data_IF_722813420204
#
_entry.id   IF_722813420204
#
_cell.length_a   1.000
_cell.length_b   1.000
_cell.length_c   1.000
_cell.angle_alpha   90.00
_cell.angle_beta   90.00
_cell.angle_gamma   90.00
#
_symmetry.space_group_name_H-M   'P 1'
#
loop_
_entity.id
_entity.type
_entity.pdbx_description
1 polymer ?
#
# COMPACT_ATOMS: atom_id res chain seq x y z
N UNK A 1 -7.90 -5.54 -70.90
CA UNK A 1 -9.05 -4.90 -71.00
C UNK A 1 -9.62 -6.31 -71.18
N UNK A 2 -10.22 -7.49 -70.52
CA UNK A 2 -10.73 -8.93 -70.75
C UNK A 2 -12.06 -8.64 -69.40
N UNK A 3 -13.23 -8.73 -69.84
CA UNK A 3 -14.27 -8.58 -69.79
C UNK A 3 -14.56 -10.27 -69.70
N UNK A 4 -14.80 -10.47 -68.49
CA UNK A 4 -15.22 -11.85 -67.62
C UNK A 4 -16.76 -11.63 -67.89
N UNK A 5 -17.27 -12.28 -69.17
CA UNK A 5 -18.96 -12.70 -68.82
C UNK A 5 -19.01 -13.59 -68.04
N UNK A 6 -19.23 -13.50 -66.97
CA UNK A 6 -20.22 -14.83 -66.25
C UNK A 6 -21.28 -15.19 -66.77
N UNK A 7 -21.30 -16.46 -67.60
CA UNK A 7 -22.24 -17.16 -68.15
C UNK A 7 -23.13 -17.76 -67.06
N UNK A 8 -24.38 -17.06 -67.08
CA UNK A 8 -25.87 -17.17 -65.59
C UNK A 8 -26.62 -18.13 -66.38
N UNK A 9 -25.93 -19.42 -67.07
CA UNK A 9 -27.19 -20.33 -67.43
C UNK A 9 -26.77 -21.29 -66.13
N UNK A 10 -28.06 -21.67 -65.77
CA UNK A 10 -28.88 -22.84 -65.34
C UNK A 10 -28.48 -22.81 -62.95
N UNK A 11 -28.61 -22.25 -62.82
CA UNK A 11 -28.60 -21.98 -61.29
C UNK A 11 -29.98 -23.08 -61.13
N UNK A 12 -30.16 -24.07 -60.65
CA UNK A 12 -31.51 -24.03 -60.39
C UNK A 12 -32.19 -24.33 -59.17
N UNK A 13 -33.71 -24.01 -59.32
CA UNK A 13 -34.74 -23.36 -57.87
C UNK A 13 -34.25 -23.95 -56.37
N UNK A 14 -33.89 -25.13 -56.71
CA UNK A 14 -33.44 -26.15 -55.35
C UNK A 14 -31.67 -25.38 -54.82
N UNK A 15 -30.84 -25.20 -55.98
CA UNK A 15 -29.34 -24.41 -55.71
C UNK A 15 -30.04 -23.32 -54.91
N UNK A 16 -30.48 -22.43 -55.82
CA UNK A 16 -30.72 -20.90 -54.89
C UNK A 16 -31.66 -20.99 -53.68
N UNK A 17 -32.60 -22.10 -52.95
CA UNK A 17 -32.98 -22.14 -51.90
C UNK A 17 -32.28 -22.71 -51.17
N UNK A 18 -31.07 -23.82 -51.34
CA UNK A 18 -30.34 -23.87 -50.50
C UNK A 18 -29.03 -22.69 -50.21
N UNK A 19 -28.45 -22.16 -50.78
CA UNK A 19 -27.89 -21.09 -50.82
C UNK A 19 -28.44 -19.72 -49.24
N UNK A 20 -29.82 -19.54 -49.70
CA UNK A 20 -30.50 -19.04 -49.41
C UNK A 20 -30.52 -19.06 -47.58
N UNK A 21 -31.58 -20.74 -47.94
CA UNK A 21 -30.96 -21.26 -46.05
C UNK A 21 -29.97 -21.11 -45.44
N UNK A 22 -28.80 -21.41 -46.10
CA UNK A 22 -27.15 -21.72 -45.66
C UNK A 22 -27.05 -19.98 -45.18
N UNK A 23 -26.89 -19.47 -46.29
CA UNK A 23 -27.07 -17.56 -45.60
C UNK A 23 -27.84 -17.06 -44.41
N UNK A 24 -29.18 -18.21 -44.52
CA UNK A 24 -30.02 -17.42 -43.09
C UNK A 24 -29.48 -18.76 -41.99
N UNK A 25 -28.58 -19.63 -42.37
CA UNK A 25 -28.03 -20.25 -40.80
C UNK A 25 -26.55 -19.20 -40.18
N UNK A 26 -26.23 -19.20 -41.42
CA UNK A 26 -24.73 -18.04 -41.03
C UNK A 26 -24.88 -16.83 -40.01
N UNK A 27 -26.40 -16.33 -40.04
CA UNK A 27 -26.11 -15.31 -39.43
C UNK A 27 -26.42 -15.09 -37.98
N UNK A 28 -26.24 -16.82 -37.04
CA UNK A 28 -26.18 -16.91 -35.46
C UNK A 28 -25.04 -16.22 -34.99
N UNK A 29 -24.53 -15.25 -33.94
CA UNK A 29 -23.36 -15.27 -32.95
C UNK A 29 -23.83 -15.90 -32.00
N UNK A 30 -22.92 -16.47 -31.31
CA UNK A 30 -22.81 -17.16 -30.33
C UNK A 30 -22.35 -15.81 -29.01
N UNK A 31 -23.19 -15.68 -27.91
CA UNK A 31 -22.35 -14.95 -26.64
C UNK A 31 -21.79 -16.25 -25.48
N UNK A 32 -21.26 -16.46 -24.61
CA UNK A 32 -20.68 -16.99 -24.05
C UNK A 32 -20.63 -16.23 -22.52
N UNK A 33 -20.96 -15.90 -21.48
CA UNK A 33 -21.19 -15.13 -20.59
C UNK A 33 -19.98 -16.16 -19.13
N UNK A 34 -19.15 -15.40 -18.63
CA UNK A 34 -18.67 -16.39 -17.94
C UNK A 34 -19.38 -16.44 -16.30
N UNK A 35 -18.76 -17.02 -15.71
CA UNK A 35 -19.37 -17.20 -14.17
C UNK A 35 -18.94 -16.04 -13.23
N UNK A 36 -19.75 -15.60 -12.16
CA UNK A 36 -19.09 -13.61 -11.83
C UNK A 36 -19.37 -12.92 -12.79
N UNK A 37 -19.48 -13.04 -13.89
CA UNK A 37 -20.11 -11.89 -14.94
C UNK A 37 -21.45 -12.24 -15.54
N UNK A 38 -22.52 -11.42 -15.63
CA UNK A 38 -23.38 -11.04 -16.72
C UNK A 38 -23.06 -10.15 -18.23
N UNK A 39 -23.79 -10.91 -18.73
CA UNK A 39 -23.49 -10.05 -20.31
C UNK A 39 -25.11 -9.32 -20.63
N UNK A 40 -24.71 -7.86 -20.69
CA UNK A 40 -25.83 -7.10 -21.09
C UNK A 40 -26.27 -6.81 -22.86
N UNK A 41 -26.73 -7.11 -23.24
CA UNK A 41 -27.38 -7.83 -24.79
C UNK A 41 -27.58 -6.07 -25.33
N UNK A 42 -26.84 -5.92 -25.85
CA UNK A 42 -27.48 -4.94 -27.03
C UNK A 42 -27.78 -5.09 -28.41
N UNK A 43 -28.91 -4.56 -28.95
CA UNK A 43 -29.38 -4.66 -30.19
C UNK A 43 -28.98 -3.40 -31.19
N UNK A 44 -28.26 -3.95 -32.32
CA UNK A 44 -28.27 -2.84 -33.32
C UNK A 44 -28.77 -3.05 -34.71
N UNK A 45 -29.93 -3.19 -35.05
CA UNK A 45 -31.19 -3.19 -36.01
C UNK A 45 -30.11 -2.61 -37.10
N UNK A 46 -30.11 -3.24 -38.28
CA UNK A 46 -29.30 -2.76 -39.53
C UNK A 46 -30.46 -2.24 -40.51
N UNK A 47 -31.85 -2.97 -40.52
CA UNK A 47 -33.04 -1.86 -41.30
C UNK A 47 -34.12 -1.81 -40.60
N UNK A 48 -34.55 -2.50 -39.62
CA UNK A 48 -36.04 -2.76 -38.98
C UNK A 48 -35.74 -2.93 -37.83
N UNK A 49 -36.58 -1.65 -36.93
CA UNK A 49 -36.31 -2.29 -35.44
C UNK A 49 -35.88 -0.83 -34.57
N UNK A 50 -35.69 -0.89 -33.21
CA UNK A 50 -35.52 -0.31 -32.20
C UNK A 50 -34.38 -0.89 -31.69
N UNK A 51 -33.17 -0.51 -31.44
CA UNK A 51 -31.96 -0.62 -31.24
C UNK A 51 -32.16 -0.40 -29.25
N UNK A 52 -31.21 -0.59 -28.79
CA UNK A 52 -30.49 -0.62 -27.65
C UNK A 52 -30.07 -2.05 -26.78
N UNK A 53 -29.83 -1.10 -25.74
CA UNK A 53 -29.82 -2.33 -24.32
C UNK A 53 -31.06 -2.92 -24.05
N UNK A 54 -30.82 -4.56 -23.75
CA UNK A 54 -32.02 -5.14 -23.57
C UNK A 54 -32.08 -4.50 -21.54
N UNK A 55 -33.42 -4.63 -21.18
CA UNK A 55 -33.22 -4.75 -19.86
C UNK A 55 -32.93 -5.78 -18.98
N UNK A 56 -32.96 -7.41 -19.79
CA UNK A 56 -32.55 -8.82 -19.21
C UNK A 56 -31.27 -9.07 -19.61
N UNK A 57 -29.97 -9.38 -18.46
CA UNK A 57 -29.15 -9.91 -18.81
C UNK A 57 -28.90 -11.13 -18.80
N UNK A 58 -28.09 -11.49 -19.27
CA UNK A 58 -27.49 -13.05 -19.93
C UNK A 58 -26.80 -13.53 -18.95
N UNK A 59 -27.67 -14.14 -17.72
CA UNK A 59 -26.67 -15.41 -16.84
C UNK A 59 -25.42 -16.36 -17.07
N UNK A 60 -24.78 -16.04 -16.69
CA UNK A 60 -23.73 -17.83 -17.08
C UNK A 60 -24.45 -18.54 -17.84
N UNK A 61 -23.62 -19.14 -19.13
CA UNK A 61 -23.49 -19.82 -20.03
C UNK A 61 -23.50 -19.22 -21.84
N UNK A 62 -23.89 -20.45 -22.90
CA UNK A 62 -23.76 -20.18 -23.87
C UNK A 62 -25.67 -19.77 -24.48
N UNK A 63 -25.39 -18.71 -25.43
CA UNK A 63 -26.79 -18.12 -26.10
C UNK A 63 -26.40 -18.02 -27.47
N UNK A 64 -27.09 -17.75 -28.30
CA UNK A 64 -27.06 -17.97 -29.45
C UNK A 64 -27.95 -16.59 -29.83
N UNK A 65 -27.71 -15.21 -30.20
CA UNK A 65 -28.37 -14.50 -31.12
C UNK A 65 -28.22 -14.16 -32.63
N UNK A 66 -28.75 -12.90 -32.82
CA UNK A 66 -29.11 -13.00 -34.08
C UNK A 66 -27.42 -11.63 -33.89
N UNK A 67 -26.65 -11.62 -35.66
CA UNK A 67 -25.90 -11.07 -36.00
C UNK A 67 -25.47 -10.05 -35.63
N UNK A 68 -26.73 -9.39 -35.75
CA UNK A 68 -26.56 -8.01 -35.17
C UNK A 68 -27.13 -7.44 -33.61
N UNK A 69 -26.74 -8.38 -32.69
CA UNK A 69 -26.86 -8.27 -31.46
C UNK A 69 -25.41 -8.28 -30.77
N UNK A 70 -24.59 -7.22 -29.66
CA UNK A 70 -23.59 -7.57 -28.92
C UNK A 70 -23.95 -7.91 -27.69
N UNK A 71 -23.07 -8.88 -27.39
CA UNK A 71 -22.75 -8.73 -26.08
C UNK A 71 -21.99 -8.29 -25.48
N UNK A 72 -22.36 -7.31 -24.15
CA UNK A 72 -21.17 -6.62 -22.64
C UNK A 72 -21.18 -7.51 -21.88
N UNK A 73 -19.83 -8.10 -21.51
CA UNK A 73 -19.37 -8.31 -20.58
C UNK A 73 -19.59 -7.64 -19.41
N UNK A 74 -19.93 -7.68 -18.27
CA UNK A 74 -20.32 -6.91 -16.94
C UNK A 74 -19.86 -7.92 -15.99
N UNK A 75 -18.33 -8.17 -15.25
CA UNK A 75 -18.36 -8.37 -13.96
C UNK A 75 -19.06 -8.05 -12.98
N UNK A 76 -19.89 -8.65 -12.34
CA UNK A 76 -20.42 -8.69 -11.08
C UNK A 76 -19.77 -8.87 -9.80
N UNK A 77 -18.46 -9.43 -9.59
CA UNK A 77 -17.55 -9.38 -8.56
C UNK A 77 -17.24 -8.03 -7.88
N UNK A 78 -16.60 -8.26 -7.14
CA UNK A 78 -15.97 -6.40 -6.47
C UNK A 78 -14.53 -6.30 -7.63
N UNK A 79 -14.64 -5.15 -8.10
CA UNK A 79 -13.56 -4.59 -9.18
C UNK A 79 -12.57 -3.54 -7.89
N UNK A 80 -11.50 -3.58 -8.09
CA UNK A 80 -10.74 -3.00 -7.05
C UNK A 80 -10.01 -1.62 -8.51
N UNK A 81 -10.09 -0.30 -8.20
CA UNK A 81 -9.82 0.93 -8.86
C UNK A 81 -8.35 1.37 -7.75
N UNK A 82 -7.10 1.10 -8.23
CA UNK A 82 -6.59 2.03 -7.84
C UNK A 82 -6.10 3.60 -8.05
N UNK A 83 -6.02 4.57 -6.96
CA UNK A 83 -6.08 5.22 -7.38
C UNK A 83 -4.67 6.39 -6.46
N UNK A 84 -4.03 6.66 -7.22
CA UNK A 84 -2.39 6.93 -5.98
C UNK A 84 -3.20 8.50 -6.77
N UNK A 85 -2.70 9.25 -5.22
CA UNK A 85 -2.98 10.45 -5.11
C UNK A 85 -2.03 11.41 -4.61
N UNK A 86 -1.69 12.10 -5.33
CA UNK A 86 -0.43 13.19 -4.95
C UNK A 86 -0.56 14.69 -4.58
N UNK A 87 0.43 15.12 -4.09
CA UNK A 87 0.58 16.39 -3.77
C UNK A 87 -0.95 17.11 -2.89
N UNK A 88 -1.58 15.86 -2.12
CA UNK A 88 -2.71 16.51 -1.07
C UNK A 88 -2.30 17.38 0.00
N UNK A 89 -2.40 18.66 -0.15
CA UNK A 89 -2.85 19.51 1.25
C UNK A 89 -3.84 19.06 2.27
N UNK A 90 -2.98 19.27 3.45
CA UNK A 90 -3.25 19.08 4.72
C UNK A 90 -3.68 20.30 5.88
N UNK A 91 -4.18 20.34 6.28
CA UNK A 91 -4.60 21.63 7.67
C UNK A 91 -3.55 22.39 7.86
N UNK A 92 -2.15 21.91 7.72
CA UNK A 92 -0.92 22.42 8.25
C UNK A 92 -0.25 23.16 7.33
N UNK A 93 -1.03 22.88 6.15
CA UNK A 93 0.16 22.97 4.36
C UNK A 93 1.08 22.49 4.29
N UNK A 94 1.10 21.25 4.83
CA UNK A 94 1.99 20.11 4.19
C UNK A 94 1.00 18.97 3.19
N UNK A 95 2.00 18.59 1.98
CA UNK A 95 1.84 17.97 1.05
C UNK A 95 1.90 16.24 1.86
N UNK A 96 0.61 15.82 1.16
CA UNK A 96 0.65 14.14 1.51
C UNK A 96 0.76 12.89 0.31
N UNK A 97 0.95 12.16 0.19
CA UNK A 97 0.58 11.55 -1.21
C UNK A 97 0.35 9.83 -0.43
N UNK A 98 -1.51 9.63 -0.86
CA UNK A 98 -2.24 8.02 -1.11
C UNK A 98 -1.58 7.04 -1.72
N UNK A 99 -1.72 6.04 -1.82
CA UNK A 99 -1.64 4.98 -2.35
C UNK A 99 -3.48 4.28 -2.27
N UNK A 100 -4.21 5.27 -2.39
CA UNK A 100 -5.17 4.78 -2.09
C UNK A 100 -5.97 3.77 -3.15
N UNK A 101 -6.95 2.77 -3.18
CA UNK A 101 -7.81 2.27 -3.75
C UNK A 101 -9.15 2.41 -3.48
N UNK A 102 -10.33 1.99 -4.02
CA UNK A 102 -11.56 1.48 -4.04
C UNK A 102 -11.94 -0.08 -4.69
N UNK A 103 -12.90 -0.10 -3.75
CA UNK A 103 -13.63 -1.31 -4.28
C UNK A 103 -14.87 -1.21 -4.63
N UNK A 104 -15.65 -1.29 -5.81
CA UNK A 104 -16.84 -1.23 -5.98
C UNK A 104 -17.55 -2.20 -6.95
N UNK A 105 -18.61 -2.63 -6.89
CA UNK A 105 -19.42 -4.14 -7.12
C UNK A 105 -20.70 -2.86 -7.83
N UNK A 106 -21.46 -3.74 -9.22
CA UNK A 106 -22.58 -3.02 -9.92
C UNK A 106 -23.48 -4.33 -8.94
N UNK A 107 -24.59 -3.48 -9.20
CA UNK A 107 -25.84 -3.81 -8.61
C UNK A 107 -26.40 -4.37 -9.66
N UNK A 108 -26.54 -3.12 -10.62
CA UNK A 108 -27.90 -3.42 -12.52
C UNK A 108 -26.68 -2.91 -13.30
N UNK A 109 -26.10 -4.31 -14.10
CA UNK A 109 -25.31 -4.20 -15.12
C UNK A 109 -26.00 -3.61 -16.69
N UNK A 110 -27.56 -3.64 -16.64
CA UNK A 110 -27.77 -2.96 -17.61
C UNK A 110 -28.57 -1.91 -17.56
N UNK A 111 -28.78 -1.47 -16.82
CA UNK A 111 -29.20 0.34 -16.19
C UNK A 111 -27.70 0.99 -16.94
N UNK A 112 -26.48 0.33 -16.07
CA UNK A 112 -25.05 1.10 -16.33
C UNK A 112 -24.82 1.50 -17.55
N UNK A 113 -24.87 -0.05 -18.19
CA UNK A 113 -24.72 -0.02 -19.94
C UNK A 113 -25.40 1.00 -20.74
N UNK A 114 -26.62 0.89 -20.11
CA UNK A 114 -27.68 2.11 -20.49
C UNK A 114 -27.31 3.54 -20.36
N UNK A 115 -26.85 3.84 -19.17
CA UNK A 115 -26.69 5.25 -19.15
C UNK A 115 -25.74 5.83 -19.46
N UNK A 116 -24.11 4.88 -18.97
CA UNK A 116 -23.27 5.50 -18.43
C UNK A 116 -22.09 4.90 -19.61
N UNK A 117 -22.55 4.06 -20.29
CA UNK A 117 -22.02 3.20 -21.44
C UNK A 117 -20.69 1.99 -20.24
N UNK A 118 -20.01 0.83 -21.27
CA UNK A 118 -19.16 0.29 -20.13
C UNK A 118 -18.27 0.81 -19.94
N UNK A 119 -17.29 1.40 -21.50
CA UNK A 119 -16.02 1.97 -21.22
C UNK A 119 -16.00 2.97 -20.46
N UNK A 120 -15.19 2.64 -19.59
CA UNK A 120 -14.34 4.18 -18.81
C UNK A 120 -15.27 4.53 -17.96
N UNK A 121 -16.53 4.02 -17.61
CA UNK A 121 -17.99 4.94 -16.85
C UNK A 121 -16.69 5.12 -15.56
N UNK A 122 -16.03 4.43 -14.99
CA UNK A 122 -15.55 5.22 -13.17
C UNK A 122 -14.72 6.15 -13.60
N UNK A 123 -13.52 6.38 -14.64
CA UNK A 123 -12.72 7.12 -15.19
C UNK A 123 -13.94 8.61 -15.45
N UNK A 124 -15.24 8.85 -16.00
CA UNK A 124 -16.15 10.01 -16.30
C UNK A 124 -16.70 10.13 -15.80
N UNK A 125 -17.07 9.39 -14.76
CA UNK A 125 -18.48 9.80 -13.52
C UNK A 125 -17.75 9.73 -12.23
N UNK A 126 -16.83 8.89 -11.69
CA UNK A 126 -16.38 8.76 -9.83
C UNK A 126 -15.17 9.37 -10.04
N UNK A 127 -14.17 9.35 -10.90
CA UNK A 127 -13.00 9.01 -10.44
C UNK A 127 -12.64 10.93 -9.98
N UNK A 128 -12.83 11.60 -10.41
CA UNK A 128 -12.76 13.29 -10.14
C UNK A 128 -13.70 13.74 -9.21
N UNK A 129 -14.69 13.01 -8.73
CA UNK A 129 -15.32 13.38 -7.34
C UNK A 129 -14.74 12.83 -6.41
N UNK A 130 -14.24 11.32 -6.55
CA UNK A 130 -13.45 10.74 -5.21
C UNK A 130 -12.47 11.59 -4.88
N UNK A 131 -11.31 11.98 -6.09
CA UNK A 131 -9.98 12.61 -6.12
C UNK A 131 -10.76 14.42 -5.01
N UNK A 132 -11.85 14.85 -4.95
CA UNK A 132 -11.90 16.13 -5.12
C UNK A 132 -12.46 15.53 -3.25
N UNK A 133 -13.15 14.46 -3.18
CA UNK A 133 -13.57 14.86 -1.58
C UNK A 133 -12.59 13.56 -0.80
N UNK A 134 -11.57 13.04 -0.99
CA UNK A 134 -10.18 12.65 -0.76
C UNK A 134 -9.75 14.56 -0.10
N UNK A 135 -9.51 15.08 -1.42
CA UNK A 135 -8.58 16.31 -0.79
C UNK A 135 -9.46 17.07 -0.09
N UNK A 136 -10.51 17.35 -0.01
CA UNK A 136 -11.71 18.24 0.63
C UNK A 136 -11.68 17.28 2.65
N UNK A 137 -11.42 16.17 2.36
CA UNK A 137 -11.29 15.61 3.63
C UNK A 137 -10.34 15.91 4.53
N UNK A 138 -9.01 15.34 3.59
CA UNK A 138 -7.48 15.55 4.22
C UNK A 138 -6.86 16.91 4.08
N UNK A 139 -7.63 17.77 3.94
CA UNK A 139 -7.77 19.48 4.19
C UNK A 139 -8.15 20.01 5.70
N UNK A 140 -9.29 18.97 6.81
CA UNK A 140 -9.41 18.80 7.92
C UNK A 140 -8.06 18.38 8.67
N UNK A 141 -7.42 17.62 8.55
CA UNK A 141 -6.56 16.86 9.20
C UNK A 141 -4.71 17.39 9.21
N UNK A 142 -4.50 17.44 10.23
CA UNK A 142 -2.83 17.33 10.26
C UNK A 142 -2.38 17.10 9.79
N UNK A 143 -0.82 16.55 9.35
CA UNK A 143 -0.14 15.82 8.83
C UNK A 143 0.44 14.51 9.97
N UNK A 144 0.78 15.12 10.57
CA UNK A 144 1.22 14.03 11.42
C UNK A 144 0.20 13.00 12.44
N UNK A 145 -0.80 13.35 12.64
CA UNK A 145 -2.24 12.33 13.29
C UNK A 145 -2.11 11.35 12.35
N UNK A 146 -2.56 11.56 10.49
CA UNK A 146 -2.40 10.89 9.58
C UNK A 146 -1.97 9.96 9.63
N UNK A 147 -0.25 10.34 9.91
CA UNK A 147 0.73 9.59 9.34
C UNK A 147 1.04 8.34 10.87
N UNK A 148 0.68 8.75 12.11
CA UNK A 148 1.11 8.33 13.34
C UNK A 148 0.34 7.79 13.74
N UNK A 149 -1.15 8.02 13.75
CA UNK A 149 -2.61 7.43 14.60
C UNK A 149 -3.36 6.70 13.24
N UNK A 150 -3.14 5.32 13.85
CA UNK A 150 -4.66 5.03 13.09
C UNK A 150 -5.81 5.02 12.82
N UNK A 151 -6.26 5.49 14.23
CA UNK A 151 -7.64 6.07 14.58
C UNK A 151 -7.99 7.15 13.95
N UNK A 152 -7.20 8.07 13.73
CA UNK A 152 -7.03 9.23 12.54
C UNK A 152 -7.36 8.66 10.93
N UNK A 153 -6.59 7.77 10.63
CA UNK A 153 -7.15 7.09 9.18
C UNK A 153 -7.81 6.37 9.38
N UNK A 154 -8.50 5.63 10.40
CA UNK A 154 -10.12 5.03 10.14
C UNK A 154 -10.88 6.25 9.83
N UNK A 155 -11.00 7.10 10.61
CA UNK A 155 -11.50 8.13 11.10
C UNK A 155 -12.02 9.06 9.37
N UNK A 156 -10.91 9.30 8.78
CA UNK A 156 -11.08 9.93 7.46
C UNK A 156 -11.01 8.99 6.13
N UNK A 157 -10.47 7.31 6.49
CA UNK A 157 -11.64 6.50 5.43
C UNK A 157 -12.86 6.28 5.51
N UNK A 158 -13.65 6.29 6.30
CA UNK A 158 -14.83 6.41 7.37
C UNK A 158 -15.64 7.74 6.59
N UNK A 159 -14.90 8.71 6.69
CA UNK A 159 -15.84 10.01 6.20
C UNK A 159 -15.21 10.01 4.79
N UNK A 160 -14.50 9.54 4.27
CA UNK A 160 -14.47 9.34 2.70
C UNK A 160 -15.59 8.61 2.04
N UNK A 161 -15.69 7.55 2.62
CA UNK A 161 -16.85 6.37 1.93
C UNK A 161 -17.99 6.90 2.25
N UNK A 162 -18.54 7.53 3.32
CA UNK A 162 -19.26 8.10 3.74
C UNK A 162 -20.08 9.27 2.59
N UNK A 163 -18.98 10.17 1.77
CA UNK A 163 -19.36 10.90 1.73
C UNK A 163 -19.01 10.88 -0.30
N UNK A 164 -18.53 9.82 -0.43
CA UNK A 164 -18.56 9.05 -1.66
C UNK A 164 -20.01 8.24 -2.06
N UNK A 165 -20.36 7.68 -0.96
CA UNK A 165 -21.77 6.75 -0.95
C UNK A 165 -22.46 8.02 -1.61
N UNK A 166 -22.89 8.79 -0.76
CA UNK A 166 -23.87 10.23 -1.16
C UNK A 166 -23.40 10.65 -2.43
N UNK A 167 -22.69 10.48 -2.66
CA UNK A 167 -22.16 11.19 -4.33
C UNK A 167 -23.09 10.09 -5.55
N UNK A 168 -22.71 8.79 -4.59
CA UNK A 168 -22.99 7.71 -5.83
C UNK A 168 -24.73 7.31 -5.69
N UNK A 169 -24.98 7.96 -4.78
CA UNK A 169 -26.20 7.89 -4.54
C UNK A 169 -27.38 9.09 -5.52
N UNK A 170 -26.28 10.41 -5.44
CA UNK A 170 -26.72 11.58 -5.90
C UNK A 170 -27.18 11.08 -7.73
N UNK A 171 -25.79 10.72 -7.73
CA UNK A 171 -25.55 10.44 -9.36
C UNK A 171 -26.54 9.04 -9.65
N UNK A 172 -27.19 8.44 -9.09
CA UNK A 172 -28.03 7.17 -9.88
C UNK A 172 -27.22 6.35 -10.39
N UNK A 173 -25.64 5.80 -10.11
CA UNK A 173 -24.79 5.10 -10.46
C UNK A 173 -25.75 3.36 -9.54
N UNK A 174 -26.15 2.68 -10.04
CA UNK A 174 -26.46 1.19 -9.63
C UNK A 174 -24.82 0.47 -9.23
N UNK A 175 -24.42 1.05 -8.52
CA UNK A 175 -23.23 0.57 -7.65
C UNK A 175 -22.86 0.83 -6.38
N UNK A 176 -22.29 -0.22 -5.76
CA UNK A 176 -22.10 -0.41 -4.24
C UNK A 176 -20.60 -0.40 -3.93
N UNK A 177 -20.23 1.08 -2.94
CA UNK A 177 -18.74 1.00 -2.67
C UNK A 177 -18.63 0.13 -0.92
N UNK A 178 -17.96 -1.10 -1.31
CA UNK A 178 -17.59 -2.11 -0.78
C UNK A 178 -16.33 -1.47 0.02
N UNK A 179 -15.43 -0.75 -0.30
CA UNK A 179 -14.17 -0.36 1.28
C UNK A 179 -13.75 1.13 -0.09
N UNK A 180 -13.11 1.24 0.81
CA UNK A 180 -12.26 2.59 0.62
C UNK A 180 -11.09 1.83 1.43
N UNK A 181 -10.24 2.52 0.97
CA UNK A 181 -8.35 2.65 1.89
C UNK A 181 -7.50 3.18 1.53
N UNK A 182 -7.45 4.06 2.26
CA UNK A 182 -6.36 5.12 2.00
C UNK A 182 -4.82 4.46 1.68
N UNK A 183 -4.38 3.33 2.29
CA UNK A 183 -3.03 3.14 2.34
C UNK A 183 -2.11 3.84 3.41
N UNK A 184 -0.76 3.71 2.79
CA UNK A 184 0.07 4.31 3.85
C UNK A 184 0.17 6.00 3.15
N UNK A 185 -0.05 6.79 4.19
CA UNK A 185 0.30 8.14 3.83
C UNK A 185 1.80 8.60 3.41
N UNK A 186 2.06 8.83 2.83
CA UNK A 186 3.65 8.96 2.80
C UNK A 186 3.76 10.83 2.30
N UNK A 187 4.34 11.59 2.98
CA UNK A 187 4.87 13.00 3.24
C UNK A 187 5.52 13.16 1.62
N UNK A 188 5.63 14.81 1.44
CA UNK A 188 7.11 14.68 0.23
C UNK A 188 8.36 14.12 0.54
N UNK A 189 9.33 13.30 -0.32
CA UNK A 189 10.96 13.36 -0.33
C UNK A 189 11.48 14.55 0.79
N UNK A 190 11.34 15.82 0.62
CA UNK A 190 12.01 16.57 1.13
C UNK A 190 11.48 17.20 2.32
N UNK A 191 10.08 16.93 2.92
CA UNK A 191 9.65 16.59 4.38
C UNK A 191 9.94 15.63 4.98
N UNK A 192 10.16 13.88 4.60
CA UNK A 192 10.74 12.77 4.87
C UNK A 192 12.24 13.04 5.27
N UNK A 193 13.13 13.89 4.28
CA UNK A 193 14.75 14.01 4.83
C UNK A 193 14.86 14.64 6.04
N UNK A 194 13.89 16.30 6.14
CA UNK A 194 13.89 17.01 7.45
C UNK A 194 13.66 16.66 8.39
N UNK A 195 12.35 15.62 8.87
CA UNK A 195 11.95 14.75 9.39
C UNK A 195 13.38 13.76 10.11
N UNK A 196 13.74 13.38 9.12
CA UNK A 196 14.85 12.26 9.71
C UNK A 196 16.26 12.93 9.95
N UNK A 197 16.37 14.12 9.58
CA UNK A 197 17.66 15.32 9.97
C UNK A 197 17.05 15.35 11.49
N UNK A 198 15.98 16.02 12.03
CA UNK A 198 15.10 15.98 13.15
C UNK A 198 15.11 14.76 14.21
N UNK A 199 14.69 13.62 13.70
CA UNK A 199 15.17 12.25 14.37
C UNK A 199 16.60 12.24 15.16
N UNK A 200 17.25 12.36 13.60
CA UNK A 200 19.00 12.30 14.10
C UNK A 200 19.25 12.92 14.60
N UNK A 201 18.96 14.19 14.89
CA UNK A 201 19.46 15.83 15.90
C UNK A 201 18.84 15.19 17.27
N UNK A 202 17.56 14.68 17.41
CA UNK A 202 17.20 14.25 18.48
C UNK A 202 17.55 13.23 19.24
N UNK A 203 17.95 11.92 18.60
CA UNK A 203 19.03 10.76 18.96
C UNK A 203 20.42 10.87 19.62
N UNK A 204 21.18 12.09 18.60
CA UNK A 204 22.30 12.70 19.52
C UNK A 204 22.45 13.25 20.45
N UNK A 205 20.88 14.15 20.93
CA UNK A 205 20.91 14.80 21.96
C UNK A 205 20.62 13.67 23.18
N UNK A 206 19.53 12.78 22.98
CA UNK A 206 19.62 11.77 23.90
C UNK A 206 21.06 11.02 24.42
N UNK A 207 21.87 10.50 23.01
CA UNK A 207 22.59 9.96 22.94
C UNK A 207 23.93 10.50 24.13
N UNK A 208 24.27 11.82 23.85
CA UNK A 208 24.98 13.02 24.54
C UNK A 208 24.69 12.99 26.05
N UNK A 209 22.80 13.39 26.29
CA UNK A 209 22.74 12.75 27.70
C UNK A 209 23.10 11.64 28.85
N UNK A 210 22.67 10.66 27.82
CA UNK A 210 23.11 9.67 28.63
C UNK A 210 24.74 9.24 28.47
N UNK A 211 25.53 9.56 27.78
CA UNK A 211 27.05 9.24 27.71
C UNK A 211 27.42 10.98 28.80
N UNK A 212 26.65 12.00 29.07
CA UNK A 212 27.23 12.63 30.45
C UNK A 212 27.16 11.97 31.73
N UNK A 213 25.67 11.35 31.51
CA UNK A 213 25.39 10.90 32.87
C UNK A 213 26.18 9.29 33.12
N UNK A 214 26.17 8.19 32.28
CA UNK A 214 27.34 7.14 32.47
C UNK A 214 29.09 7.83 32.80
N UNK A 215 29.37 9.31 32.16
CA UNK A 215 30.47 10.19 32.71
C UNK A 215 30.32 10.37 34.27
N UNK A 216 29.55 10.94 34.65
CA UNK A 216 28.90 11.70 35.67
C UNK A 216 29.13 10.58 36.96
N UNK A 217 28.38 9.20 36.64
CA UNK A 217 28.63 8.05 37.46
C UNK A 217 29.51 7.34 37.40
N UNK A 218 30.27 7.53 36.10
CA UNK A 218 31.60 6.76 36.48
C UNK A 218 32.99 7.91 37.41
N UNK A 219 32.63 8.95 37.06
CA UNK A 219 33.51 10.17 38.22
C UNK A 219 33.29 9.77 39.61
N UNK A 220 31.91 9.83 39.97
CA UNK A 220 31.56 9.48 41.27
C UNK A 220 31.70 8.43 42.01
N UNK A 221 31.88 7.14 40.83
CA UNK A 221 32.36 5.61 41.38
C UNK A 221 34.21 5.86 41.40
N UNK A 222 34.59 6.92 41.14
CA UNK A 222 36.19 6.89 40.54
C UNK A 222 36.56 7.48 42.32
N UNK A 223 35.71 8.75 42.19
CA UNK A 223 35.88 9.36 43.79
C UNK A 223 35.84 8.47 44.78
N UNK A 224 34.62 7.94 44.61
CA UNK A 224 34.44 6.88 46.32
C UNK A 224 35.32 5.59 46.27
N UNK A 225 35.86 5.25 45.05
CA UNK A 225 36.72 4.20 45.11
C UNK A 225 38.02 4.96 45.77
N UNK A 226 38.39 5.98 45.69
CA UNK A 226 39.57 6.79 46.09
C UNK A 226 39.74 7.05 47.48
N UNK A 227 38.15 8.06 48.06
CA UNK A 227 38.17 7.84 49.15
C UNK A 227 38.18 6.68 49.92
N UNK A 228 37.80 5.24 49.54
CA UNK A 228 37.54 4.16 50.07
C UNK A 228 39.43 3.97 50.23
N UNK A 229 39.95 3.60 49.36
CA UNK A 229 41.53 3.55 49.26
C UNK A 229 42.31 4.67 50.23
N UNK A 230 41.89 5.78 50.26
CA UNK A 230 42.83 6.87 51.29
C UNK A 230 42.37 6.13 52.96
N UNK A 231 41.08 5.69 52.98
CA UNK A 231 40.14 5.42 54.49
C UNK A 231 40.91 4.22 54.92
N UNK A 232 41.04 3.19 53.84
CA UNK A 232 41.86 1.84 54.03
C UNK A 232 43.06 2.31 54.34
N UNK A 233 44.13 3.02 53.48
CA UNK A 233 45.68 3.85 53.87
C UNK A 233 45.95 4.05 55.05
N UNK A 234 45.22 5.11 55.21
CA UNK A 234 45.14 6.05 56.76
C UNK A 234 44.81 4.47 57.89
N UNK A 235 43.83 3.29 57.72
CA UNK A 235 43.81 2.60 58.80
C UNK A 235 44.38 1.47 58.95
N UNK A 236 45.60 0.87 57.72
CA UNK A 236 46.35 0.24 57.95
C UNK A 236 48.05 1.28 58.17
N UNK A 237 47.66 2.41 58.17
CA UNK A 237 49.01 3.45 58.33
C UNK A 237 49.96 3.12 57.96
N UNK A 238 49.68 3.01 56.05
CA UNK A 238 50.43 2.62 55.38
C UNK A 238 51.05 3.98 54.73
N UNK A 239 51.82 4.08 54.18
CA UNK A 239 52.94 4.93 53.60
C UNK A 239 52.31 4.80 51.94
N UNK A 240 52.50 5.96 51.20
CA UNK A 240 52.36 5.81 49.87
C UNK A 240 53.19 4.72 49.16
N UNK A 241 53.66 4.27 49.44
CA UNK A 241 55.13 3.25 48.47
C UNK A 241 54.23 2.45 48.61
N UNK A 242 54.51 2.16 49.85
CA UNK A 242 53.76 0.86 50.60
C UNK A 242 52.24 0.65 50.03
N UNK A 243 51.67 1.55 49.57
CA UNK A 243 50.34 1.00 49.30
C UNK A 243 50.23 1.30 47.73
N UNK A 244 51.34 1.41 47.46
CA UNK A 244 50.85 1.57 45.42
C UNK A 244 51.85 0.29 45.37
N UNK A 245 52.59 -0.27 46.43
CA UNK A 245 53.08 -1.82 46.26
C UNK A 245 52.24 -2.89 46.38
N UNK A 246 51.27 -2.47 47.44
CA UNK A 246 50.58 -3.37 47.73
C UNK A 246 49.14 -3.73 46.58
N UNK A 247 48.55 -2.55 45.96
CA UNK A 247 48.13 -2.64 44.88
C UNK A 247 48.07 -2.98 43.92
N UNK A 248 49.60 -2.87 43.62
CA UNK A 248 50.13 -3.29 42.60
C UNK A 248 50.00 -4.96 42.83
N UNK A 249 50.71 -5.88 43.74
CA UNK A 249 50.39 -7.17 43.83
C UNK A 249 48.86 -7.84 43.36
N UNK A 250 47.74 -6.78 44.21
CA UNK A 250 46.54 -7.29 44.17
C UNK A 250 45.89 -7.24 42.68
N UNK A 251 46.53 -6.32 41.66
CA UNK A 251 46.37 -6.79 40.41
C UNK A 251 47.35 -7.25 39.74
N UNK A 252 48.00 -7.74 40.02
CA UNK A 252 48.60 -8.96 39.53
C UNK A 252 48.14 -10.26 39.88
N UNK A 253 47.93 -10.23 40.71
CA UNK A 253 46.92 -11.91 41.75
C UNK A 253 45.70 -11.70 40.44
N UNK A 254 45.51 -10.50 40.55
CA UNK A 254 43.72 -11.05 39.95
C UNK A 254 43.82 -10.76 38.17
N UNK A 255 44.90 -10.27 37.87
CA UNK A 255 45.18 -10.82 36.49
C UNK A 255 45.95 -12.16 36.48
N UNK A 256 46.03 -12.84 37.09
CA UNK A 256 46.64 -14.15 37.48
C UNK A 256 45.49 -15.13 37.12
N UNK A 257 44.72 -14.62 37.90
CA UNK A 257 43.03 -15.24 38.14
C UNK A 257 42.34 -15.91 37.21
N UNK A 258 42.44 -14.76 35.96
CA UNK A 258 41.73 -15.60 34.80
C UNK A 258 42.89 -16.15 33.76
N UNK A 259 44.19 -16.52 33.92
CA UNK A 259 45.19 -16.60 33.37
C UNK A 259 45.67 -18.10 33.45
N UNK A 260 45.63 -18.66 32.56
CA UNK A 260 45.68 -20.08 33.05
C UNK A 260 47.63 -21.18 33.43
N UNK A 261 48.19 -19.97 32.71
CA UNK A 261 49.29 -19.43 33.09
C UNK A 261 50.33 -18.44 32.97
N UNK A 262 50.41 -17.85 34.55
CA UNK A 262 51.02 -16.43 35.02
C UNK A 262 52.42 -16.35 35.29
N UNK A 263 52.82 -15.24 35.00
CA UNK A 263 54.50 -15.37 34.72
C UNK A 263 54.34 -13.72 35.14
N UNK A 264 54.69 -13.41 36.56
CA UNK A 264 55.17 -12.07 37.34
C UNK A 264 56.36 -11.91 37.48
N UNK A 265 57.26 -10.98 36.28
CA UNK A 265 58.13 -10.62 36.45
C UNK A 265 58.57 -9.40 37.20
N UNK A 266 59.18 -9.84 38.64
CA UNK A 266 59.36 -8.49 39.19
C UNK A 266 60.94 -8.05 39.55
N UNK A 267 61.40 -7.06 38.89
CA UNK A 267 62.55 -7.20 38.61
C UNK A 267 63.58 -8.15 37.90
N UNK A 268 65.00 -8.42 37.70
CA UNK A 268 65.61 -9.54 36.87
C UNK A 268 65.11 -10.69 37.30
N UNK A 269 64.31 -11.13 37.77
CA UNK A 269 64.28 -12.79 38.37
C UNK A 269 62.47 -12.73 37.81
N UNK A 270 62.06 -13.43 37.09
CA UNK A 270 60.59 -14.00 36.82
C UNK A 270 60.62 -15.52 38.00
N UNK A 271 59.35 -15.17 38.81
CA UNK A 271 58.80 -15.75 39.42
C UNK A 271 57.56 -16.71 38.67
N UNK A 272 57.41 -17.90 38.60
CA UNK A 272 56.37 -18.49 37.86
C UNK A 272 55.46 -19.15 39.20
N UNK A 273 53.98 -18.26 39.17
CA UNK A 273 53.15 -19.13 40.17
C UNK A 273 52.43 -20.02 39.26
N UNK A 274 52.89 -20.90 39.44
CA UNK A 274 51.68 -22.58 39.04
C UNK A 274 50.64 -22.26 40.11
N UNK A 275 49.83 -22.76 39.46
CA UNK A 275 48.27 -23.62 40.54
C UNK A 275 48.27 -25.14 40.51
#
# INVERSE_FOLDING_TARGET
>A
MLVAQCNFKGFNMKTLLAIVFAALISGCSSVTTEPGSETVIVDNPWFFGHGGVRDKTQKPGLSWYWWSTRGVSVALTPIKYNEPLEHLATNDNNFINYASYIVLQWKDPAELVKKFGYENWYEHNLKEQYRTIVRDVTKKYQMTPIMTDPATLAAIEKEIAEQFRKHIEKTGLHVSLINVNMGKALPDAAVITEMNNTAIQQQRVKTEKQRKLSEDSRLQAEQSRANADNAYREQMKLDAAQFVQLESIKRYSDACKESKNCVIVQGNTPVLVSR
#
